data_IF_731123000970
#
_entry.id   IF_731123000970
#
_cell.length_a   1.000
_cell.length_b   1.000
_cell.length_c   1.000
_cell.angle_alpha   90.00
_cell.angle_beta   90.00
_cell.angle_gamma   90.00
#
_symmetry.space_group_name_H-M   'P 1'
#
loop_
_entity.id
_entity.type
_entity.pdbx_description
1 polymer ?
#
# COMPACT_ATOMS: atom_id res chain seq x y z
N UNK A 1 23.43 -9.33 39.89
CA UNK A 1 23.20 -9.61 38.09
C UNK A 1 22.38 -10.88 38.40
N UNK A 2 21.14 -10.99 38.82
CA UNK A 2 20.20 -11.97 39.02
C UNK A 2 19.54 -12.57 38.01
N UNK A 3 19.29 -13.70 37.77
CA UNK A 3 18.99 -14.76 36.76
C UNK A 3 17.55 -13.78 36.09
N UNK A 4 16.59 -13.11 36.94
CA UNK A 4 15.75 -12.42 35.69
C UNK A 4 16.48 -11.58 34.36
N UNK A 5 17.46 -10.52 35.15
CA UNK A 5 17.90 -9.96 33.91
C UNK A 5 18.43 -10.51 32.80
N UNK A 6 18.76 -11.95 32.85
CA UNK A 6 19.75 -12.91 31.98
C UNK A 6 18.13 -13.04 30.98
N UNK A 7 17.28 -13.92 31.82
CA UNK A 7 15.92 -14.15 31.06
C UNK A 7 15.70 -13.10 30.11
N UNK A 8 15.71 -11.77 30.46
CA UNK A 8 14.72 -10.67 29.76
C UNK A 8 15.81 -9.97 28.31
N UNK A 9 17.04 -10.39 28.83
CA UNK A 9 17.90 -10.30 27.50
C UNK A 9 17.77 -11.22 26.47
N UNK A 10 18.03 -12.77 27.16
CA UNK A 10 17.40 -13.60 26.35
C UNK A 10 16.25 -13.97 25.85
N UNK A 11 14.90 -13.03 26.20
CA UNK A 11 13.50 -12.91 25.63
C UNK A 11 13.84 -11.35 24.25
N UNK A 12 14.71 -10.86 24.96
CA UNK A 12 14.71 -9.45 23.74
C UNK A 12 15.51 -9.96 22.72
N UNK A 13 16.82 -10.76 22.84
CA UNK A 13 17.98 -10.81 21.89
C UNK A 13 16.78 -12.12 20.82
N UNK A 14 15.90 -13.30 21.71
CA UNK A 14 15.64 -13.53 20.78
C UNK A 14 14.18 -12.99 19.63
N UNK A 15 13.46 -11.28 20.49
CA UNK A 15 12.92 -11.33 19.42
C UNK A 15 13.60 -10.14 18.36
N UNK A 16 14.46 -9.48 18.37
CA UNK A 16 15.41 -8.90 17.84
C UNK A 16 16.12 -9.53 17.09
N UNK A 17 16.26 -10.82 17.50
CA UNK A 17 17.15 -11.92 16.39
C UNK A 17 15.91 -13.13 15.82
N UNK A 18 14.97 -12.26 15.08
CA UNK A 18 14.13 -13.26 14.25
C UNK A 18 15.08 -13.34 12.85
N UNK A 19 16.17 -14.17 13.41
CA UNK A 19 16.95 -14.93 11.73
C UNK A 19 16.28 -15.01 10.99
N UNK A 20 16.02 -14.26 9.61
CA UNK A 20 15.56 -14.20 8.76
C UNK A 20 16.30 -16.07 8.12
N UNK A 21 15.43 -17.41 8.58
CA UNK A 21 15.85 -18.79 8.20
C UNK A 21 15.57 -19.05 7.11
N UNK A 22 16.04 -18.69 5.73
CA UNK A 22 15.43 -18.81 4.28
C UNK A 22 15.32 -20.51 4.05
N UNK A 23 15.81 -21.12 4.89
CA UNK A 23 15.76 -22.81 4.22
C UNK A 23 14.49 -23.69 5.49
N UNK A 24 13.68 -22.68 6.17
CA UNK A 24 12.40 -23.24 6.93
C UNK A 24 11.16 -22.37 6.57
N UNK A 25 10.05 -23.29 6.03
CA UNK A 25 9.38 -22.48 5.52
C UNK A 25 8.35 -22.10 6.83
N UNK A 26 7.96 -20.68 7.60
CA UNK A 26 7.65 -19.70 8.75
C UNK A 26 6.24 -20.28 7.97
N UNK A 27 5.34 -20.31 9.17
CA UNK A 27 4.09 -20.41 8.68
C UNK A 27 3.41 -18.93 8.33
N UNK A 28 2.91 -17.93 7.38
CA UNK A 28 2.23 -16.97 7.52
C UNK A 28 2.18 -16.49 8.30
N UNK A 29 1.63 -16.86 9.66
CA UNK A 29 1.38 -16.39 11.20
C UNK A 29 2.51 -15.66 11.64
N UNK A 30 3.75 -15.87 11.50
CA UNK A 30 5.01 -15.88 11.44
C UNK A 30 6.06 -15.05 11.27
N UNK A 31 5.54 -15.07 10.05
CA UNK A 31 5.91 -13.73 8.69
C UNK A 31 5.65 -11.97 9.33
N UNK A 32 6.32 -11.62 10.33
CA UNK A 32 6.22 -10.32 10.21
C UNK A 32 6.33 -9.44 9.26
N UNK A 33 6.81 -9.58 8.38
CA UNK A 33 7.45 -8.38 6.82
C UNK A 33 5.43 -9.21 6.12
N UNK A 34 4.67 -9.86 6.38
CA UNK A 34 3.63 -9.79 5.60
C UNK A 34 2.59 -8.95 5.69
N UNK A 35 2.32 -8.33 4.41
CA UNK A 35 1.54 -7.25 4.06
C UNK A 35 0.36 -7.19 4.95
N UNK A 36 0.07 -6.20 6.01
CA UNK A 36 -0.93 -6.36 6.71
C UNK A 36 -2.03 -5.45 6.55
N UNK A 37 -3.55 -6.09 7.30
CA UNK A 37 -4.67 -4.87 6.27
C UNK A 37 -4.44 -3.44 7.60
N UNK A 38 -3.76 -4.21 8.49
CA UNK A 38 -4.05 -3.28 9.82
C UNK A 38 -3.38 -1.35 9.90
N UNK A 39 -2.54 -1.46 8.94
CA UNK A 39 -2.08 0.08 8.14
C UNK A 39 -2.49 0.73 7.62
N UNK A 40 -3.20 -0.07 6.72
CA UNK A 40 -4.11 0.90 5.75
C UNK A 40 -5.17 1.03 6.19
N UNK A 41 -6.07 0.20 6.84
CA UNK A 41 -7.11 0.32 7.32
C UNK A 41 -6.94 1.83 8.59
N UNK A 42 -6.33 1.70 9.06
CA UNK A 42 -5.68 3.19 9.94
C UNK A 42 -5.24 4.08 9.23
N UNK A 43 -5.20 4.11 8.16
CA UNK A 43 -4.78 5.04 7.41
C UNK A 43 -6.21 6.16 6.83
N UNK A 44 -7.08 4.81 6.45
CA UNK A 44 -8.34 5.44 5.84
C UNK A 44 -9.34 6.32 6.82
N UNK A 45 -8.85 5.90 7.95
CA UNK A 45 -9.69 6.13 9.14
C UNK A 45 -8.97 7.25 9.48
N UNK A 46 -7.68 7.80 9.79
CA UNK A 46 -7.55 8.75 9.76
C UNK A 46 -7.49 10.01 8.63
N UNK A 47 -7.04 9.38 7.59
CA UNK A 47 -7.16 10.36 6.47
C UNK A 47 -8.96 10.79 6.81
N UNK A 48 -9.91 10.05 6.85
CA UNK A 48 -11.28 10.87 7.32
C UNK A 48 -11.17 11.93 8.39
N UNK A 49 -10.49 11.52 9.37
CA UNK A 49 -10.65 12.20 10.88
C UNK A 49 -9.69 13.98 10.37
N UNK A 50 -8.62 13.49 9.44
CA UNK A 50 -7.74 14.74 9.03
C UNK A 50 -8.90 16.03 8.07
N UNK A 51 -9.58 15.46 7.39
CA UNK A 51 -10.75 15.75 6.53
C UNK A 51 -11.81 16.23 7.53
N UNK A 52 -11.92 15.84 8.20
CA UNK A 52 -13.11 16.43 9.13
C UNK A 52 -12.44 17.99 10.07
N UNK A 53 -11.49 17.16 10.65
CA UNK A 53 -10.27 18.82 10.58
C UNK A 53 -10.01 19.87 9.89
N UNK A 54 -9.76 19.70 8.34
CA UNK A 54 -9.61 20.18 7.64
C UNK A 54 -10.76 20.96 7.16
N UNK A 55 -11.90 20.59 7.27
CA UNK A 55 -13.08 20.96 7.06
C UNK A 55 -13.36 21.92 8.30
N UNK A 56 -13.20 21.83 9.77
CA UNK A 56 -13.06 22.64 10.58
C UNK A 56 -12.83 23.42 10.83
N UNK A 57 -11.21 23.50 10.32
CA UNK A 57 -10.54 25.00 10.28
C UNK A 57 -10.88 25.76 9.20
N UNK A 58 -11.36 25.30 8.47
CA UNK A 58 -12.22 26.12 7.05
C UNK A 58 -13.32 26.26 7.57
N UNK A 59 -14.12 26.18 8.63
CA UNK A 59 -15.87 26.72 9.14
C UNK A 59 -16.75 26.41 7.82
N UNK A 60 -16.15 25.17 6.97
CA UNK A 60 -16.88 24.26 6.52
C UNK A 60 -17.23 23.22 6.72
N UNK A 61 -17.40 22.88 8.56
CA UNK A 61 -17.79 21.24 8.80
C UNK A 61 -19.00 20.96 8.47
N UNK A 62 -19.57 20.36 7.57
CA UNK A 62 -20.56 19.47 7.87
C UNK A 62 -20.24 18.41 8.45
N UNK A 63 -21.54 17.95 9.24
CA UNK A 63 -21.26 15.86 9.09
C UNK A 63 -22.15 15.31 7.72
N UNK A 64 -23.00 15.54 6.90
CA UNK A 64 -22.80 14.96 5.52
C UNK A 64 -21.82 15.77 4.98
N UNK A 65 -20.82 16.59 4.76
CA UNK A 65 -19.67 16.78 3.93
C UNK A 65 -18.87 15.59 4.49
N UNK A 66 -18.73 15.41 5.57
CA UNK A 66 -17.54 14.10 6.39
C UNK A 66 -17.94 12.80 5.59
N UNK A 67 -19.35 12.47 5.76
CA UNK A 67 -19.94 11.68 5.09
C UNK A 67 -19.91 11.06 3.41
N UNK A 68 -20.20 12.58 2.63
CA UNK A 68 -19.73 12.35 1.61
C UNK A 68 -18.54 12.06 0.75
N UNK A 69 -17.47 12.45 2.15
CA UNK A 69 -16.10 12.70 1.85
C UNK A 69 -15.88 10.99 1.87
N UNK A 70 -16.44 10.55 3.32
CA UNK A 70 -15.87 9.04 4.01
C UNK A 70 -16.63 8.09 2.62
N UNK A 71 -17.85 8.72 2.32
CA UNK A 71 -18.28 7.31 1.05
C UNK A 71 -17.85 7.52 -0.32
N UNK A 72 -17.41 8.21 -0.98
CA UNK A 72 -16.65 8.89 -1.81
C UNK A 72 -15.38 8.09 -1.94
N UNK A 73 -14.09 7.93 -0.91
CA UNK A 73 -13.32 7.54 -0.59
C UNK A 73 -13.45 5.89 -0.51
N UNK A 74 -14.57 5.46 0.04
CA UNK A 74 -14.83 3.89 0.35
C UNK A 74 -15.30 3.70 -1.42
N UNK A 75 -15.89 4.37 -2.15
CA UNK A 75 -16.71 4.09 -3.36
C UNK A 75 -15.43 3.71 -4.35
N UNK A 76 -14.47 4.71 -4.31
CA UNK A 76 -12.93 4.74 -5.08
C UNK A 76 -12.35 3.21 -4.65
N UNK A 77 -12.37 3.06 -3.29
CA UNK A 77 -11.35 2.08 -3.45
C UNK A 77 -12.04 0.52 -3.04
N UNK A 78 -13.03 0.43 -3.84
CA UNK A 78 -14.09 -0.79 -3.90
C UNK A 78 -13.66 -0.84 -5.75
N UNK A 79 -13.68 0.20 -6.17
CA UNK A 79 -13.63 0.42 -7.85
C UNK A 79 -12.30 -0.05 -7.55
N UNK A 80 -11.18 0.39 -7.50
CA UNK A 80 -9.90 0.22 -7.04
C UNK A 80 -9.45 -1.25 -7.33
N UNK A 81 -10.31 -2.04 -6.57
CA UNK A 81 -9.75 -3.67 -5.67
C UNK A 81 -10.80 -4.56 -6.88
N UNK A 82 -11.87 -4.11 -7.53
CA UNK A 82 -12.75 -4.47 -8.68
C UNK A 82 -12.15 -4.21 -9.99
N UNK A 83 -11.16 -3.18 -10.57
CA UNK A 83 -10.60 -3.40 -11.22
C UNK A 83 -9.56 -4.26 -11.52
N UNK A 84 -8.66 -3.89 -10.44
CA UNK A 84 -7.46 -5.29 -9.86
C UNK A 84 -7.90 -6.94 -10.06
N UNK A 85 -9.09 -6.76 -9.64
CA UNK A 85 -9.71 -8.63 -9.85
C UNK A 85 -10.29 -8.52 -11.44
N UNK A 86 -10.86 -7.85 -12.10
CA UNK A 86 -11.27 -7.89 -13.31
C UNK A 86 -10.35 -7.56 -14.19
N UNK A 87 -9.26 -6.93 -14.26
CA UNK A 87 -8.01 -6.62 -14.65
C UNK A 87 -7.06 -8.35 -14.69
N UNK A 88 -6.77 -9.08 -13.66
CA UNK A 88 -6.34 -10.39 -13.25
C UNK A 88 -7.12 -11.44 -13.91
N UNK A 89 -8.54 -11.32 -13.87
CA UNK A 89 -9.24 -12.31 -15.02
C UNK A 89 -8.90 -12.09 -16.25
N UNK A 90 -9.11 -10.95 -16.94
CA UNK A 90 -9.35 -11.33 -18.08
C UNK A 90 -7.48 -11.22 -17.93
N UNK A 91 -6.64 -10.97 -17.89
CA UNK A 91 -5.56 -11.65 -18.18
C UNK A 91 -4.92 -13.06 -17.93
N UNK A 92 -5.10 -13.80 -17.27
CA UNK A 92 -5.79 -15.29 -16.63
C UNK A 92 -4.40 -15.38 -16.14
N UNK A 93 -4.12 -14.39 -14.86
CA UNK A 93 -2.39 -14.38 -14.18
C UNK A 93 -3.30 -14.89 -13.01
N UNK A 94 -2.82 -16.40 -12.76
CA UNK A 94 -2.64 -17.16 -11.43
C UNK A 94 -1.68 -16.60 -10.27
N UNK A 95 -2.25 -15.88 -9.77
CA UNK A 95 -1.54 -15.28 -8.23
C UNK A 95 -1.43 -15.79 -7.02
N UNK A 96 -0.56 -16.13 -6.71
CA UNK A 96 -0.73 -16.45 -4.77
C UNK A 96 -1.07 -15.48 -3.83
N UNK A 97 -1.12 -14.30 -4.55
CA UNK A 97 -1.69 -13.02 -3.40
C UNK A 97 -3.25 -13.43 -2.94
N UNK A 98 -3.67 -12.67 -1.12
CA UNK A 98 -4.86 -12.90 -1.41
C UNK A 98 -5.61 -12.04 -1.85
N UNK A 99 -6.87 -12.05 -1.55
CA UNK A 99 -7.51 -10.20 -2.23
C UNK A 99 -7.25 -9.32 -0.97
N UNK A 100 -6.67 -9.99 0.37
CA UNK A 100 -6.53 -8.85 1.42
C UNK A 100 -4.86 -8.14 1.06
N UNK A 101 -4.50 -9.14 0.33
CA UNK A 101 -3.26 -8.25 0.16
C UNK A 101 -3.09 -7.38 -0.81
N UNK A 102 -3.86 -7.29 -1.85
CA UNK A 102 -4.25 -6.58 -3.30
C UNK A 102 -4.90 -5.39 -2.48
N UNK A 103 -6.03 -5.46 -1.69
CA UNK A 103 -6.57 -4.55 -0.79
C UNK A 103 -5.87 -3.92 0.15
N UNK A 104 -4.54 -4.66 0.88
CA UNK A 104 -3.66 -3.60 1.29
C UNK A 104 -2.55 -3.24 0.85
N UNK A 105 -2.20 -3.48 -0.83
CA UNK A 105 -1.47 -2.94 -1.35
C UNK A 105 -2.50 -1.61 -1.99
N UNK A 106 -3.48 -1.37 -3.06
CA UNK A 106 -3.92 -0.52 -3.26
C UNK A 106 -4.49 0.34 -2.40
N UNK A 107 -4.30 0.07 -0.76
CA UNK A 107 -4.93 1.44 0.47
C UNK A 107 -3.80 2.19 0.92
N UNK A 108 -2.48 1.47 0.76
CA UNK A 108 -0.94 2.54 1.17
C UNK A 108 -1.35 3.59 0.91
N UNK A 109 -1.84 4.21 -0.10
CA UNK A 109 -1.99 5.58 -0.94
C UNK A 109 -2.77 6.49 0.30
N UNK A 110 -3.30 5.86 1.18
CA UNK A 110 -3.93 6.97 2.50
C UNK A 110 -2.60 7.64 2.97
N UNK A 111 -1.40 6.74 3.35
CA UNK A 111 -0.74 7.28 4.08
C UNK A 111 -0.09 8.39 3.72
N UNK A 112 0.06 8.50 2.73
CA UNK A 112 0.70 9.68 1.58
C UNK A 112 0.11 10.48 1.91
N UNK A 113 -1.81 10.72 1.62
CA UNK A 113 -2.77 11.18 1.05
C UNK A 113 -2.65 12.06 2.56
N UNK A 114 -2.46 11.58 3.67
CA UNK A 114 -2.63 12.44 5.09
C UNK A 114 -1.37 13.04 5.08
N UNK A 115 -0.10 12.97 4.78
CA UNK A 115 1.13 13.66 4.79
C UNK A 115 0.87 14.90 4.08
N UNK A 116 0.30 14.65 2.44
CA UNK A 116 0.15 15.86 1.87
C UNK A 116 -0.80 16.93 1.88
N UNK A 117 -2.36 16.19 2.94
CA UNK A 117 -2.72 17.35 3.49
C UNK A 117 -2.22 17.97 4.81
N UNK A 118 -1.55 16.94 5.71
CA UNK A 118 -0.60 17.97 6.91
C UNK A 118 0.30 18.56 6.41
N UNK A 119 0.72 18.54 5.53
CA UNK A 119 2.01 19.60 4.62
C UNK A 119 0.86 20.73 4.13
N UNK A 120 -0.49 20.86 3.53
CA UNK A 120 -0.89 21.52 3.02
C UNK A 120 -1.60 22.93 4.08
N UNK A 121 -1.69 22.61 5.65
CA UNK A 121 -1.77 23.41 6.61
C UNK A 121 -0.64 24.44 7.03
N UNK A 122 0.74 24.39 6.79
CA UNK A 122 2.16 24.66 7.26
C UNK A 122 2.06 25.65 5.87
N UNK A 123 1.81 25.29 4.46
CA UNK A 123 2.07 26.53 3.50
C UNK A 123 1.29 25.50 2.14
N UNK A 124 0.41 26.72 1.33
CA UNK A 124 -0.48 26.23 0.12
C UNK A 124 0.58 25.53 -0.96
N UNK A 125 2.02 26.22 -0.84
CA UNK A 125 2.53 25.67 -1.96
C UNK A 125 2.88 24.70 -2.03
N UNK A 126 3.61 24.23 -0.67
CA UNK A 126 3.86 23.06 -0.25
C UNK A 126 2.69 21.59 -0.30
N UNK A 127 1.44 22.02 -0.26
CA UNK A 127 0.48 21.43 -0.78
C UNK A 127 0.89 20.10 -2.22
N UNK A 128 1.26 20.89 -3.06
CA UNK A 128 1.73 20.69 -4.57
C UNK A 128 3.04 19.71 -4.39
N UNK A 129 3.94 20.54 -3.59
CA UNK A 129 5.32 19.55 -3.59
C UNK A 129 4.90 18.71 -3.13
N UNK A 130 4.44 18.47 -1.80
CA UNK A 130 4.31 17.26 -1.15
C UNK A 130 3.55 16.00 -1.94
N UNK A 131 2.28 16.62 -2.81
CA UNK A 131 1.26 16.13 -3.88
C UNK A 131 2.70 15.24 -4.71
N UNK A 132 2.75 15.73 -5.23
CA UNK A 132 3.88 15.47 -6.62
C UNK A 132 5.01 14.44 -6.02
N UNK A 133 5.75 14.71 -4.56
CA UNK A 133 6.75 13.69 -3.77
C UNK A 133 5.67 12.48 -3.24
N UNK A 134 4.74 12.68 -2.43
CA UNK A 134 3.82 11.20 -2.26
C UNK A 134 3.72 10.37 -3.35
N UNK A 135 2.65 10.95 -4.27
CA UNK A 135 2.37 10.24 -5.82
C UNK A 135 3.69 9.62 -6.45
N UNK A 136 4.93 10.40 -6.41
CA UNK A 136 5.78 9.63 -7.27
C UNK A 136 6.72 8.54 -6.20
N UNK A 137 6.34 8.92 -4.83
CA UNK A 137 7.08 7.61 -4.03
C UNK A 137 5.74 6.34 -3.78
N UNK A 138 4.82 6.98 -3.47
CA UNK A 138 3.76 5.67 -4.04
C UNK A 138 3.84 4.88 -5.31
N UNK A 139 4.11 5.94 -6.47
CA UNK A 139 4.28 4.59 -7.64
C UNK A 139 5.34 3.94 -7.42
N UNK A 140 6.51 4.22 -7.11
CA UNK A 140 8.02 3.59 -6.63
C UNK A 140 7.67 2.68 -5.74
N UNK A 141 7.25 2.52 -4.63
CA UNK A 141 6.32 1.79 -3.58
C UNK A 141 5.45 0.92 -4.09
N UNK A 142 4.60 0.63 -5.22
CA UNK A 142 4.07 -0.11 -5.87
C UNK A 142 4.62 -1.09 -6.89
N UNK A 143 5.54 -0.59 -7.35
CA UNK A 143 6.24 -1.24 -8.66
C UNK A 143 6.87 -1.80 -7.61
N UNK A 144 7.91 -1.51 -6.51
CA UNK A 144 8.89 -2.04 -6.14
C UNK A 144 7.99 -3.38 -5.34
N UNK A 145 7.36 -2.88 -4.55
CA UNK A 145 6.45 -4.02 -3.83
C UNK A 145 5.95 -5.19 -4.22
N UNK A 146 5.33 -4.78 -5.70
CA UNK A 146 4.62 -5.96 -6.27
C UNK A 146 5.81 -6.60 -7.36
N UNK A 147 6.62 -5.70 -7.66
CA UNK A 147 7.89 -6.93 -8.10
C UNK A 147 8.53 -8.10 -7.15
N UNK A 148 8.67 -7.08 -6.03
CA UNK A 148 9.62 -8.40 -5.16
C UNK A 148 8.32 -9.60 -4.55
N UNK A 149 7.25 -9.13 -4.86
CA UNK A 149 5.94 -10.28 -5.01
C UNK A 149 6.03 -11.42 -5.86
N UNK A 150 6.53 -10.95 -7.27
CA UNK A 150 6.42 -11.25 -8.31
C UNK A 150 7.44 -12.23 -8.97
N UNK A 151 8.57 -11.73 -7.83
CA UNK A 151 9.86 -12.32 -8.30
C UNK A 151 10.39 -13.50 -7.23
N UNK A 152 9.20 -14.36 -6.76
CA UNK A 152 9.33 -15.48 -5.55
C UNK A 152 8.74 -17.14 -6.93
N UNK A 153 8.70 -16.66 -8.24
CA UNK A 153 8.55 -17.75 -8.89
C UNK A 153 9.63 -17.68 -10.15
N UNK A 154 10.42 -16.57 -10.11
CA UNK A 154 11.67 -16.42 -11.18
C UNK A 154 12.87 -17.08 -10.75
N UNK A 155 13.00 -17.47 -9.31
CA UNK A 155 14.07 -17.69 -8.82
C UNK A 155 14.25 -19.41 -8.09
N UNK A 156 13.04 -20.15 -8.06
CA UNK A 156 13.35 -21.04 -8.17
C UNK A 156 13.76 -21.60 -9.38
N UNK A 157 13.56 -21.54 -10.54
CA UNK A 157 13.90 -22.06 -11.52
C UNK A 157 15.51 -22.08 -12.22
N UNK A 158 16.60 -21.46 -10.92
CA UNK A 158 17.73 -21.47 -11.88
C UNK A 158 18.36 -22.48 -11.53
N UNK A 159 17.71 -23.26 -11.11
CA UNK A 159 18.85 -24.73 -11.52
C UNK A 159 17.82 -25.96 -12.47
N UNK A 160 17.42 -25.23 -13.47
CA UNK A 160 16.54 -25.70 -14.74
C UNK A 160 16.80 -25.41 -16.04
N UNK A 161 17.73 -25.61 -16.51
CA UNK A 161 18.58 -25.66 -17.68
C UNK A 161 17.10 -26.26 -18.53
N UNK A 162 16.62 -25.60 -20.36
CA UNK A 162 15.48 -26.01 -20.89
C UNK A 162 14.15 -25.66 -20.32
N UNK A 163 13.66 -24.40 -20.62
CA UNK A 163 12.65 -23.98 -21.54
C UNK A 163 12.38 -22.90 -21.28
N UNK A 164 13.22 -21.49 -21.39
CA UNK A 164 12.36 -19.94 -21.41
C UNK A 164 12.17 -19.17 -22.35
N UNK A 165 10.65 -19.99 -23.01
CA UNK A 165 9.95 -19.40 -24.04
C UNK A 165 8.39 -19.06 -23.56
N UNK A 166 8.37 -19.29 -22.12
CA UNK A 166 7.17 -18.71 -22.03
C UNK A 166 6.70 -18.00 -20.45
N UNK A 167 7.83 -17.20 -19.88
CA UNK A 167 8.29 -16.87 -19.01
C UNK A 167 7.91 -14.94 -19.68
N UNK A 168 8.32 -15.24 -20.61
CA UNK A 168 8.09 -14.02 -21.26
C UNK A 168 7.40 -12.68 -21.17
N UNK A 169 6.23 -13.84 -21.88
CA UNK A 169 4.50 -12.77 -22.44
C UNK A 169 3.41 -12.50 -20.70
N UNK A 170 3.62 -13.15 -20.13
CA UNK A 170 2.76 -12.64 -18.33
C UNK A 170 3.81 -12.21 -17.55
N UNK A 171 4.69 -12.20 -17.62
CA UNK A 171 6.01 -10.91 -16.91
C UNK A 171 5.79 -9.50 -17.74
N UNK A 172 5.82 -9.24 -18.67
CA UNK A 172 5.22 -8.15 -19.38
C UNK A 172 4.16 -7.70 -18.73
N UNK A 173 3.01 -8.42 -19.50
CA UNK A 173 1.57 -8.16 -19.20
C UNK A 173 1.83 -7.72 -17.38
N UNK A 174 2.15 -8.61 -16.54
CA UNK A 174 2.11 -8.09 -15.58
C UNK A 174 2.43 -6.95 -15.00
N UNK A 175 3.59 -6.85 -16.05
CA UNK A 175 4.70 -5.09 -15.35
C UNK A 175 3.02 -4.40 -15.99
N UNK A 176 3.02 -4.15 -17.11
CA UNK A 176 1.85 -3.13 -17.74
C UNK A 176 0.72 -3.03 -17.14
N UNK A 177 0.29 -4.09 -16.25
CA UNK A 177 -0.80 -4.05 -15.20
C UNK A 177 -0.07 -3.22 -13.85
N UNK A 178 1.14 -3.02 -13.58
CA UNK A 178 1.39 -2.76 -12.83
C UNK A 178 1.67 -0.83 -12.72
N UNK A 179 2.20 -1.18 -13.87
CA UNK A 179 2.47 0.75 -14.85
C UNK A 179 1.08 1.49 -14.81
N UNK A 180 -0.02 0.81 -15.43
CA UNK A 180 -1.45 0.83 -15.30
C UNK A 180 -1.97 1.65 -13.97
N UNK A 181 -1.85 0.62 -12.97
CA UNK A 181 -2.37 0.80 -11.30
C UNK A 181 -1.36 2.03 -10.82
N UNK A 182 -0.34 1.82 -10.96
CA UNK A 182 0.67 3.12 -10.73
C UNK A 182 0.81 4.55 -10.66
N UNK A 183 0.21 4.19 -12.17
CA UNK A 183 -0.46 5.81 -12.85
C UNK A 183 -1.87 6.26 -13.00
N UNK A 184 -2.58 5.29 -11.84
CA UNK A 184 -3.84 5.54 -11.92
C UNK A 184 -4.05 6.29 -10.36
N UNK A 185 -3.24 6.02 -9.54
CA UNK A 185 -3.03 6.59 -8.03
C UNK A 185 -2.30 7.88 -7.93
N UNK A 186 -1.69 8.41 -8.66
CA UNK A 186 -1.47 9.47 -8.81
C UNK A 186 -2.88 10.76 -8.85
N UNK A 187 -3.54 10.45 -10.10
CA UNK A 187 -4.51 11.11 -10.14
C UNK A 187 -5.55 10.61 -9.06
N UNK A 188 -5.89 9.45 -8.86
CA UNK A 188 -7.01 9.81 -7.41
C UNK A 188 -6.29 10.17 -6.33
N UNK A 189 -5.28 10.18 -5.85
CA UNK A 189 -4.50 10.87 -4.68
C UNK A 189 -5.05 12.50 -5.13
N UNK A 190 -4.50 13.12 -6.15
CA UNK A 190 -5.47 14.34 -6.65
C UNK A 190 -6.87 14.38 -6.57
N UNK A 191 -7.56 13.71 -7.24
CA UNK A 191 -8.79 13.99 -7.19
C UNK A 191 -9.67 13.90 -5.54
N UNK A 192 -8.87 13.15 -4.72
CA UNK A 192 -9.49 12.94 -3.60
C UNK A 192 -9.03 14.34 -2.70
N UNK A 193 -7.33 14.18 -2.48
CA UNK A 193 -7.35 15.61 -1.75
C UNK A 193 -7.29 17.06 -2.20
N UNK A 194 -7.52 17.22 -3.29
CA UNK A 194 -8.12 19.04 -3.80
C UNK A 194 -9.18 19.55 -3.25
N UNK A 195 -10.27 18.45 -2.52
CA UNK A 195 -11.50 19.04 -2.00
C UNK A 195 -10.98 19.50 -0.35
N UNK A 196 -10.07 18.93 -0.04
CA UNK A 196 -9.58 18.91 1.36
C UNK A 196 -8.74 20.57 1.17
N UNK A 197 -7.39 20.15 0.53
CA UNK A 197 -6.83 21.50 0.43
C UNK A 197 -6.92 22.89 -0.24
N UNK A 198 -8.23 22.64 -0.54
CA UNK A 198 -7.89 23.80 -0.78
C UNK A 198 -9.07 24.92 0.33
N UNK A 199 -7.75 26.08 0.79
CA UNK A 199 -8.78 27.60 1.51
C UNK A 199 -9.46 27.93 0.71
#
# INVERSE_FOLDING_TARGET
YTADEQICDKCHSRYVEVKYNPDEPVQPRYELNAPDLYIPAMAFVTYLLIGGVSLGIQERFSPEGLGIQASTALIWALLEVLVIWVTLYLMNIQTKLTSFDILAFSSYKYVGMIVAVIASFIMPSAYHLALIYVSAATMFFLIRSLKVQILPESSRDAYGENNASFSGEGSKRRTYLLLFMGGLQPLMMWWLTRQLARP
#
